data_IF_487401608719
#
_entry.id   IF_487401608719
#
_cell.length_a   1.000
_cell.length_b   1.000
_cell.length_c   1.000
_cell.angle_alpha   90.00
_cell.angle_beta   90.00
_cell.angle_gamma   90.00
#
_symmetry.space_group_name_H-M   'P 1'
#
loop_
_entity.id
_entity.type
_entity.pdbx_description
1 polymer ?
#
# COMPACT_ATOMS: atom_id res chain seq x y z
N UNK A 1 -21.85 -8.16 -21.68
CA UNK A 1 -20.09 -8.59 -21.09
C UNK A 1 -20.10 -9.53 -20.97
N UNK A 2 -19.84 -10.87 -22.32
CA UNK A 2 -19.94 -12.65 -21.57
C UNK A 2 -18.99 -12.89 -21.13
N UNK A 3 -19.44 -13.27 -19.49
CA UNK A 3 -18.71 -14.44 -18.67
C UNK A 3 -18.08 -15.06 -18.84
N UNK A 4 -17.04 -15.48 -19.40
CA UNK A 4 -15.72 -16.64 -19.17
C UNK A 4 -15.67 -17.09 -18.13
N UNK A 5 -15.60 -18.50 -17.99
CA UNK A 5 -15.36 -19.62 -17.08
C UNK A 5 -13.87 -20.46 -17.34
N UNK A 6 -13.09 -20.13 -16.51
CA UNK A 6 -12.33 -21.49 -17.09
C UNK A 6 -12.12 -22.67 -16.10
N UNK A 7 -12.01 -23.92 -15.76
CA UNK A 7 -11.87 -24.76 -14.94
C UNK A 7 -10.66 -25.87 -15.28
N UNK A 8 -9.77 -25.73 -14.21
CA UNK A 8 -8.25 -26.44 -14.17
C UNK A 8 -8.11 -27.71 -12.77
N UNK A 9 -7.31 -28.84 -13.43
CA UNK A 9 -7.42 -29.93 -12.44
C UNK A 9 -6.74 -29.75 -11.27
N UNK A 10 -5.90 -28.71 -11.29
CA UNK A 10 -5.27 -28.35 -10.25
C UNK A 10 -4.24 -27.33 -10.22
N UNK A 11 -4.23 -26.83 -8.89
CA UNK A 11 -3.18 -25.05 -8.68
C UNK A 11 -2.25 -25.10 -9.36
N UNK A 12 -1.32 -26.15 -9.69
CA UNK A 12 0.22 -25.55 -10.53
C UNK A 12 -0.84 -25.25 -12.30
N UNK A 13 -1.78 -25.83 -12.94
CA UNK A 13 -2.43 -25.78 -14.02
C UNK A 13 -2.93 -24.35 -13.88
N UNK A 14 -3.90 -24.16 -12.80
CA UNK A 14 -4.48 -23.04 -12.85
C UNK A 14 -3.25 -21.66 -12.73
N UNK A 15 -2.36 -22.06 -11.85
CA UNK A 15 -1.18 -20.72 -11.63
C UNK A 15 -0.78 -20.43 -12.81
N UNK A 16 -0.32 -21.55 -13.78
CA UNK A 16 0.57 -21.65 -15.09
C UNK A 16 -0.66 -20.39 -16.28
N UNK A 17 -1.52 -20.05 -15.41
CA UNK A 17 -2.56 -19.24 -16.75
C UNK A 17 -2.86 -17.67 -15.96
N UNK A 18 -2.78 -17.91 -14.34
CA UNK A 18 -3.18 -16.69 -13.96
C UNK A 18 -1.66 -15.79 -13.60
N UNK A 19 -0.65 -16.23 -13.37
CA UNK A 19 1.08 -15.50 -13.51
C UNK A 19 1.67 -16.24 -14.23
N UNK A 20 2.40 -14.99 -14.27
CA UNK A 20 3.58 -15.14 -15.39
C UNK A 20 4.37 -13.78 -15.23
N UNK A 21 4.82 -13.25 -16.00
CA UNK A 21 6.07 -12.23 -15.86
C UNK A 21 4.69 -11.21 -16.95
N UNK A 22 4.92 -10.47 -15.88
CA UNK A 22 4.09 -9.05 -16.22
C UNK A 22 5.42 -8.08 -16.23
N UNK A 23 6.30 -7.73 -17.43
CA UNK A 23 7.28 -7.14 -17.10
C UNK A 23 7.63 -5.99 -16.04
N UNK A 24 8.71 -5.55 -15.28
CA UNK A 24 8.95 -4.57 -14.68
C UNK A 24 9.89 -3.45 -15.33
N UNK A 25 10.63 -2.09 -14.57
CA UNK A 25 11.40 -1.25 -14.83
C UNK A 25 11.02 -0.15 -14.95
N UNK A 26 9.08 0.34 -15.06
CA UNK A 26 8.83 1.22 -15.07
C UNK A 26 9.12 2.11 -13.81
N UNK A 27 9.08 3.08 -13.74
CA UNK A 27 8.75 3.91 -12.58
C UNK A 27 7.32 3.96 -11.92
N UNK A 28 6.82 3.67 -10.36
CA UNK A 28 5.74 4.37 -10.29
C UNK A 28 5.57 4.41 -8.81
N UNK A 29 4.54 4.95 -8.21
CA UNK A 29 4.30 4.69 -7.09
C UNK A 29 2.60 4.99 -6.89
N UNK A 30 2.22 4.18 -6.02
CA UNK A 30 0.85 3.83 -5.67
C UNK A 30 0.49 3.98 -4.59
N UNK A 31 -0.56 4.13 -4.21
CA UNK A 31 -1.26 4.18 -2.81
C UNK A 31 -1.95 2.82 -2.70
N UNK A 32 -2.16 2.10 -1.46
CA UNK A 32 -3.15 1.30 -0.96
C UNK A 32 -3.67 1.07 0.39
N UNK A 33 -4.86 0.43 0.46
CA UNK A 33 -5.80 0.00 1.63
C UNK A 33 -6.10 -1.33 1.02
N UNK A 34 -6.18 -2.62 2.42
CA UNK A 34 -6.94 -3.39 3.07
C UNK A 34 -7.69 -3.04 3.05
N UNK A 35 -9.22 -3.95 2.34
CA UNK A 35 -10.68 -3.54 2.88
C UNK A 35 -11.57 -4.91 2.88
N UNK A 36 -12.24 -4.93 4.18
CA UNK A 36 -13.19 -5.85 4.36
C UNK A 36 -14.57 -5.39 4.25
N UNK A 37 -15.20 -6.06 4.86
CA UNK A 37 -16.91 -6.11 5.02
C UNK A 37 -17.64 -4.95 5.32
N UNK A 38 -16.89 -4.10 6.44
CA UNK A 38 -17.20 -2.46 6.88
C UNK A 38 -16.73 -1.82 5.96
N UNK A 39 -15.67 -1.78 5.01
CA UNK A 39 -15.70 -1.05 4.25
C UNK A 39 -16.60 -1.24 3.02
N UNK A 40 -16.47 -2.37 2.53
CA UNK A 40 -17.34 -2.66 1.26
C UNK A 40 -18.72 -2.47 1.37
N UNK A 41 -19.39 -3.72 2.22
CA UNK A 41 -20.67 -4.00 2.45
C UNK A 41 -21.46 -2.85 3.42
N UNK A 42 -20.41 -2.62 5.04
CA UNK A 42 -21.54 -1.85 5.38
C UNK A 42 -21.34 -0.12 5.81
N UNK A 43 -20.50 0.48 4.40
CA UNK A 43 -20.30 1.52 3.86
C UNK A 43 -21.48 1.91 2.60
N UNK A 44 -22.19 2.73 3.06
CA UNK A 44 -23.51 2.67 2.18
C UNK A 44 -22.42 3.33 0.56
N UNK A 45 -23.37 2.63 -0.17
CA UNK A 45 -22.88 2.32 -1.48
C UNK A 45 -22.73 4.07 -2.29
N UNK A 46 -23.58 4.97 -2.10
CA UNK A 46 -23.06 6.51 -2.55
C UNK A 46 -21.85 6.78 -2.30
N UNK A 47 -21.25 6.72 -0.67
CA UNK A 47 -19.62 6.52 0.17
C UNK A 47 -18.80 5.91 -0.92
N UNK A 48 -19.50 4.46 -1.19
CA UNK A 48 -18.37 3.33 -2.27
C UNK A 48 -18.25 3.85 -3.05
N UNK A 49 -19.18 4.52 -4.09
CA UNK A 49 -19.07 4.80 -5.69
C UNK A 49 -18.09 5.88 -5.46
N UNK A 50 -17.92 7.04 -4.45
CA UNK A 50 -17.52 8.55 -4.50
C UNK A 50 -16.36 8.27 -3.91
N UNK A 51 -15.73 7.02 -3.09
CA UNK A 51 -14.20 6.64 -3.06
C UNK A 51 -13.89 6.12 -3.93
N UNK A 52 -14.78 5.12 -4.91
CA UNK A 52 -13.75 4.14 -6.29
C UNK A 52 -13.89 5.61 -6.99
N UNK A 53 -14.51 6.55 -7.22
CA UNK A 53 -14.06 7.52 -7.88
C UNK A 53 -12.53 8.05 -8.08
N UNK A 54 -12.22 8.64 -6.23
CA UNK A 54 -11.47 9.00 -6.05
C UNK A 54 -10.13 8.23 -5.75
N UNK A 55 -10.45 6.99 -6.16
CA UNK A 55 -9.55 5.95 -5.95
C UNK A 55 -8.91 5.61 -7.34
N UNK A 56 -9.52 6.02 -8.52
CA UNK A 56 -9.24 6.08 -9.69
C UNK A 56 -9.28 7.48 -10.10
N UNK A 57 -8.73 8.60 -9.77
CA UNK A 57 -8.50 9.84 -10.06
C UNK A 57 -7.27 9.42 -10.56
N UNK A 58 -6.84 10.70 -11.49
CA UNK A 58 -5.41 10.41 -12.84
C UNK A 58 -4.96 12.08 -12.17
N UNK A 59 -3.72 11.92 -11.69
CA UNK A 59 -3.18 13.39 -11.08
C UNK A 59 -3.39 14.13 -12.50
N UNK A 60 -3.24 14.21 -13.26
CA UNK A 60 -3.23 15.13 -14.36
C UNK A 60 -5.01 15.31 -15.47
N UNK A 61 -5.88 16.27 -15.53
CA UNK A 61 -6.82 16.46 -16.19
C UNK A 61 -8.01 15.55 -15.45
N UNK A 62 -9.24 15.00 -16.45
CA UNK A 62 -9.97 14.34 -16.25
C UNK A 62 -10.52 12.90 -16.19
N UNK A 63 -9.41 12.83 -16.93
CA UNK A 63 -8.95 10.73 -17.15
C UNK A 63 -9.13 9.91 -16.12
N UNK A 64 -9.61 8.64 -15.92
CA UNK A 64 -9.68 7.51 -15.15
C UNK A 64 -8.09 6.91 -14.91
N UNK A 65 -8.06 6.61 -13.68
CA UNK A 65 -6.35 5.61 -13.54
C UNK A 65 -7.02 4.21 -13.53
N UNK A 66 -5.99 3.41 -13.29
CA UNK A 66 -6.50 1.97 -13.09
C UNK A 66 -6.02 1.18 -11.58
N UNK A 67 -6.63 0.19 -11.01
CA UNK A 67 -6.84 0.19 -9.88
C UNK A 67 -6.74 -1.82 -10.17
N UNK A 68 -5.71 -1.57 -8.99
CA UNK A 68 -5.57 -3.90 -8.90
C UNK A 68 -6.01 -4.10 -7.85
N UNK A 69 -6.87 -5.03 -8.06
CA UNK A 69 -7.94 -5.27 -6.32
C UNK A 69 -6.89 -6.63 -6.51
N UNK A 70 -6.51 -6.85 -5.49
CA UNK A 70 -6.13 -8.49 -4.82
C UNK A 70 -6.67 -8.99 -4.26
N UNK A 71 -6.82 -10.12 -4.11
CA UNK A 71 -7.52 -11.26 -3.21
C UNK A 71 -6.58 -12.26 -2.54
N UNK A 72 -6.26 -10.93 -1.98
CA UNK A 72 -4.87 -11.48 -0.27
C UNK A 72 -5.63 -11.84 0.96
N UNK A 73 -6.80 -11.62 1.11
CA UNK A 73 -7.81 -11.90 2.19
C UNK A 73 -8.02 -13.90 2.18
N UNK A 74 -9.05 -14.13 3.12
CA UNK A 74 -10.04 -15.25 3.12
C UNK A 74 -9.39 -16.27 4.19
N UNK A 75 -10.11 -17.58 4.10
CA UNK A 75 -10.29 -18.13 5.60
C UNK A 75 -8.78 -18.55 6.37
N UNK A 76 -7.49 -19.02 4.90
CA UNK A 76 -6.56 -19.38 5.66
C UNK A 76 -6.21 -17.80 6.19
N UNK A 77 -6.05 -16.96 5.60
CA UNK A 77 -5.90 -15.63 6.68
C UNK A 77 -6.19 -15.26 8.00
N UNK A 78 -7.11 -15.50 7.74
CA UNK A 78 -8.57 -14.34 8.71
C UNK A 78 -8.47 -15.52 10.04
N UNK A 79 -8.27 -16.59 9.74
CA UNK A 79 -8.47 -18.19 10.49
C UNK A 79 -7.21 -18.63 11.28
N UNK A 80 -6.02 -17.83 10.77
CA UNK A 80 -4.75 -18.16 11.15
C UNK A 80 -5.10 -17.96 12.72
N UNK A 81 -4.31 -19.25 14.16
CA UNK A 81 -4.37 -18.66 15.11
C UNK A 81 -3.69 -17.62 16.35
N UNK A 82 -3.95 -17.08 17.18
CA UNK A 82 -3.18 -15.45 17.56
C UNK A 82 -1.55 -15.91 17.93
N UNK A 83 -1.39 -17.16 17.96
CA UNK A 83 0.25 -17.37 18.42
C UNK A 83 0.66 -17.52 17.12
N UNK A 84 0.44 -17.23 15.86
CA UNK A 84 0.90 -17.29 14.70
C UNK A 84 1.17 -16.12 13.96
N UNK A 85 0.16 -15.06 14.44
CA UNK A 85 0.52 -13.90 14.18
C UNK A 85 1.81 -12.96 13.32
N UNK A 86 2.78 -13.59 14.41
CA UNK A 86 3.67 -13.23 14.11
C UNK A 86 3.64 -11.01 14.10
N UNK A 87 4.33 -10.28 13.13
CA UNK A 87 4.15 -8.86 13.15
C UNK A 87 2.94 -8.43 12.78
N UNK A 88 2.29 -9.80 11.87
CA UNK A 88 1.89 -9.17 10.64
C UNK A 88 0.60 -8.12 11.11
N UNK A 89 0.24 -6.93 10.22
CA UNK A 89 -1.05 -5.85 10.93
C UNK A 89 -2.47 -6.86 11.36
N UNK A 90 -2.95 -6.18 12.11
CA UNK A 90 -4.09 -7.03 12.10
C UNK A 90 -5.40 -7.42 11.41
N UNK A 91 -5.64 -5.92 10.96
CA UNK A 91 -6.39 -5.92 9.49
C UNK A 91 -6.07 -6.88 8.56
N UNK A 92 -5.42 -7.54 8.25
CA UNK A 92 -5.56 -8.79 7.33
C UNK A 92 -6.13 -9.79 8.01
N UNK A 93 -6.75 -9.56 9.50
CA UNK A 93 -7.78 -11.19 9.52
C UNK A 93 -9.05 -10.48 9.23
N UNK A 94 -9.26 -9.27 9.01
CA UNK A 94 -10.85 -8.71 8.28
C UNK A 94 -10.85 -8.07 6.80
N UNK A 95 -9.63 -8.36 6.00
CA UNK A 95 -9.78 -7.89 4.57
C UNK A 95 -9.45 -9.22 3.84
N UNK A 96 -10.57 -8.38 2.69
CA UNK A 96 -10.90 -9.08 1.53
C UNK A 96 -10.02 -9.13 0.58
N UNK A 97 -9.85 -7.67 -0.16
CA UNK A 97 -9.34 -6.99 -0.61
C UNK A 97 -7.84 -6.76 -0.57
N UNK A 98 -6.95 -6.71 -0.91
CA UNK A 98 -5.62 -5.43 -1.27
C UNK A 98 -6.20 -4.52 -2.27
N UNK A 99 -6.82 -3.47 -1.95
CA UNK A 99 -6.70 -2.39 -3.00
C UNK A 99 -5.56 -1.99 -3.34
N UNK A 100 -4.93 -1.60 -4.49
CA UNK A 100 -4.21 -0.78 -5.09
C UNK A 100 -4.38 -0.09 -5.51
N UNK A 101 -4.43 1.74 -5.31
CA UNK A 101 -4.72 2.83 -6.89
C UNK A 101 -3.10 3.01 -7.04
N UNK A 102 -3.91 3.59 -8.60
CA UNK A 102 -2.39 4.13 -9.33
C UNK A 102 -3.33 5.52 -9.50
N UNK A 103 -2.60 6.31 -10.20
CA UNK A 103 -2.69 7.89 -10.99
C UNK A 103 -1.79 8.91 -10.81
N UNK A 104 -0.95 8.64 -9.84
CA UNK A 104 0.06 9.95 -9.69
C UNK A 104 1.24 9.41 -10.61
N UNK A 105 1.49 10.53 -11.56
CA UNK A 105 3.06 10.52 -12.73
C UNK A 105 4.20 10.51 -11.94
N UNK A 106 4.82 9.18 -12.26
CA UNK A 106 5.93 9.57 -11.75
C UNK A 106 7.14 9.55 -12.98
N UNK A 107 7.52 10.75 -14.04
CA UNK A 107 8.46 10.60 -14.43
C UNK A 107 9.33 11.42 -14.46
N UNK A 108 10.91 10.90 -14.14
CA UNK A 108 11.95 11.31 -13.17
C UNK A 108 12.64 12.30 -14.85
N UNK A 109 12.56 12.08 -16.04
CA UNK A 109 12.90 13.19 -16.86
C UNK A 109 12.40 14.44 -17.19
N UNK A 110 10.64 14.60 -17.17
CA UNK A 110 9.87 15.37 -17.36
C UNK A 110 10.28 16.45 -15.90
N UNK A 111 9.72 15.57 -14.82
CA UNK A 111 10.20 16.06 -13.49
C UNK A 111 11.86 16.84 -13.03
N UNK A 112 12.83 16.19 -14.07
CA UNK A 112 14.51 16.62 -14.02
C UNK A 112 15.21 16.07 -13.11
N UNK A 113 13.99 15.40 -12.00
CA UNK A 113 15.42 14.28 -10.99
C UNK A 113 14.12 13.17 -10.53
N UNK A 114 14.46 12.14 -10.24
CA UNK A 114 13.50 10.69 -9.53
C UNK A 114 12.94 11.18 -8.04
N UNK A 115 13.91 12.25 -7.63
CA UNK A 115 13.26 12.66 -6.27
C UNK A 115 12.26 13.39 -6.43
N UNK A 116 12.44 14.39 -7.05
CA UNK A 116 10.89 15.11 -8.01
C UNK A 116 9.94 14.58 -8.53
N UNK A 117 10.01 13.40 -9.64
CA UNK A 117 8.63 12.82 -9.38
C UNK A 117 7.97 12.09 -8.53
N UNK A 118 9.18 11.36 -7.49
CA UNK A 118 8.56 10.85 -6.57
C UNK A 118 7.74 11.62 -5.23
N UNK A 119 8.23 12.98 -4.77
CA UNK A 119 7.91 14.10 -4.28
C UNK A 119 7.18 14.44 -4.70
N UNK A 120 6.50 14.65 -6.21
CA UNK A 120 5.05 15.59 -6.48
C UNK A 120 3.89 14.33 -6.50
N UNK A 121 4.60 13.13 -6.87
CA UNK A 121 3.43 12.05 -6.66
C UNK A 121 2.71 11.98 -5.35
N UNK A 122 3.82 11.83 -4.43
CA UNK A 122 3.65 11.40 -2.83
C UNK A 122 2.93 12.68 -2.47
N UNK A 123 3.08 13.92 -2.55
CA UNK A 123 2.20 15.02 -2.11
C UNK A 123 0.63 14.80 -2.97
N UNK A 124 0.56 14.64 -4.38
CA UNK A 124 -0.48 14.12 -5.11
C UNK A 124 -1.51 12.93 -3.93
N UNK A 125 -0.64 12.05 -3.53
CA UNK A 125 -1.66 10.68 -2.73
C UNK A 125 -1.44 11.40 -1.89
N UNK A 126 -0.69 12.34 -0.97
CA UNK A 126 -0.93 12.55 0.30
C UNK A 126 -2.22 13.60 0.36
N UNK A 127 -2.61 14.28 -0.54
CA UNK A 127 -3.34 15.46 -0.56
C UNK A 127 -4.89 14.74 -1.48
N UNK A 128 -5.26 13.46 -2.04
CA UNK A 128 -6.09 12.86 -3.04
C UNK A 128 -6.73 11.65 -2.38
N UNK A 129 -6.03 10.79 -2.07
CA UNK A 129 -6.28 9.60 -2.17
C UNK A 129 -5.89 9.08 -0.50
N UNK A 130 -4.62 9.42 -0.02
CA UNK A 130 -4.19 9.19 1.62
C UNK A 130 -5.64 9.77 2.83
N UNK A 131 -6.17 10.92 2.31
CA UNK A 131 -7.25 11.87 3.17
C UNK A 131 -8.45 10.85 2.89
N UNK A 132 -8.62 10.00 1.53
CA UNK A 132 -10.06 9.61 1.31
C UNK A 132 -9.70 8.00 1.95
N UNK A 133 -8.48 7.72 2.30
CA UNK A 133 -8.14 5.78 2.82
C UNK A 133 -8.57 6.27 4.03
N UNK A 134 -8.33 7.52 4.96
CA UNK A 134 -8.06 7.90 6.58
C UNK A 134 -9.76 7.96 6.73
N UNK A 135 -10.68 8.09 5.53
CA UNK A 135 -12.43 8.14 5.73
C UNK A 135 -12.67 7.11 5.41
N UNK A 136 -12.72 6.28 4.13
CA UNK A 136 -13.21 4.98 4.34
C UNK A 136 -12.73 3.71 4.34
N UNK A 137 -11.44 3.79 5.50
CA UNK A 137 -10.66 2.55 5.97
C UNK A 137 -10.23 3.11 6.99
N UNK A 138 -10.40 4.02 7.75
CA UNK A 138 -9.68 4.55 9.17
C UNK A 138 -8.81 3.25 10.24
N UNK A 139 -9.43 2.01 10.17
CA UNK A 139 -8.98 1.30 11.12
C UNK A 139 -8.25 0.38 10.51
N UNK A 140 -8.12 0.33 9.13
CA UNK A 140 -7.83 -0.71 8.22
C UNK A 140 -5.75 -0.39 8.10
N UNK A 141 -5.09 -1.22 7.28
CA UNK A 141 -3.96 -0.95 7.10
C UNK A 141 -3.86 -0.92 5.25
N UNK A 142 -2.16 -0.48 4.74
CA UNK A 142 -1.79 0.02 3.99
C UNK A 142 -0.91 -1.08 3.95
N UNK A 143 -0.61 -2.19 2.73
CA UNK A 143 0.25 -2.88 2.92
C UNK A 143 2.16 -2.57 2.36
N UNK A 144 2.56 -2.04 3.16
CA UNK A 144 3.73 -1.16 2.89
C UNK A 144 5.10 -2.23 2.00
N UNK A 145 4.43 -3.00 1.42
CA UNK A 145 5.24 -3.20 -0.07
C UNK A 145 4.58 -2.77 -1.27
N UNK A 146 3.18 -2.42 -1.27
CA UNK A 146 2.94 -1.95 -2.64
C UNK A 146 1.86 -0.68 -2.40
N UNK A 147 2.81 0.45 -1.38
CA UNK A 147 1.68 1.58 -1.12
C UNK A 147 2.76 3.22 -1.15
N UNK A 148 2.42 3.73 -0.62
CA UNK A 148 3.55 5.18 -1.06
C UNK A 148 3.94 5.50 0.60
N UNK A 149 5.66 5.12 0.03
CA UNK A 149 6.25 5.14 1.38
C UNK A 149 6.79 6.61 1.99
N UNK A 150 5.83 7.76 1.08
CA UNK A 150 5.56 8.50 1.91
C UNK A 150 4.97 9.09 2.67
N UNK A 151 3.82 8.19 3.22
CA UNK A 151 2.38 8.10 3.73
C UNK A 151 2.90 8.66 4.86
N UNK A 152 2.04 10.10 5.48
CA UNK A 152 2.04 10.79 7.06
C UNK A 152 1.82 9.74 8.10
N UNK A 153 1.15 8.96 8.07
CA UNK A 153 0.86 7.98 8.36
C UNK A 153 1.24 6.66 8.64
N UNK A 154 2.57 5.87 7.65
CA UNK A 154 3.32 4.87 7.55
C UNK A 154 2.93 3.78 8.97
N UNK A 155 3.46 4.71 10.31
CA UNK A 155 3.77 3.47 11.60
C UNK A 155 2.20 3.22 11.52
N UNK A 156 0.78 4.06 11.74
CA UNK A 156 -0.06 3.44 12.10
C UNK A 156 -0.56 2.71 10.84
N UNK A 157 -0.16 3.20 9.49
CA UNK A 157 -0.86 2.30 8.38
C UNK A 157 -0.48 1.17 8.18
N UNK A 158 0.97 1.13 8.11
CA UNK A 158 1.82 -0.11 7.86
C UNK A 158 1.86 -1.47 8.95
N UNK A 159 2.02 -0.89 10.34
CA UNK A 159 2.22 -1.67 11.52
C UNK A 159 1.74 -1.46 12.43
N UNK A 160 0.46 -0.42 12.27
CA UNK A 160 -0.22 -0.48 13.54
C UNK A 160 0.08 -0.42 14.46
N UNK A 161 -0.71 -1.07 15.68
CA UNK A 161 -0.53 -1.39 16.94
C UNK A 161 0.54 -2.16 17.70
N UNK A 162 1.62 -2.66 16.59
CA UNK A 162 2.46 -3.51 16.63
C UNK A 162 4.00 -2.32 16.59
N UNK A 163 3.78 -1.19 16.05
CA UNK A 163 5.18 -0.11 15.79
C UNK A 163 5.97 -0.19 16.86
N UNK A 164 5.30 -0.30 17.88
CA UNK A 164 6.04 0.33 19.25
C UNK A 164 7.10 -1.00 19.68
N UNK A 165 6.16 -2.49 19.65
CA UNK A 165 6.88 -3.83 19.80
C UNK A 165 7.79 -4.01 18.70
N UNK A 166 7.61 -3.20 17.38
CA UNK A 166 8.74 -3.66 16.79
C UNK A 166 9.84 -2.72 17.09
N UNK A 167 9.48 -1.61 17.42
CA UNK A 167 10.55 -0.29 17.27
C UNK A 167 11.72 -0.89 19.01
N UNK A 168 11.14 -1.42 19.48
CA UNK A 168 11.81 -2.44 20.43
C UNK A 168 12.74 -3.09 20.54
N UNK A 169 12.11 -4.11 18.92
CA UNK A 169 13.03 -4.89 18.56
C UNK A 169 14.10 -4.65 17.90
N UNK A 170 13.60 -3.16 16.84
CA UNK A 170 15.07 -2.83 16.52
C UNK A 170 15.89 -2.04 16.86
N UNK A 171 15.73 -1.11 17.68
CA UNK A 171 16.69 -1.30 18.72
C UNK A 171 17.79 -1.87 19.91
N UNK A 172 17.10 -3.16 19.85
CA UNK A 172 17.79 -4.35 20.77
C UNK A 172 18.29 -4.68 20.12
N UNK A 173 18.16 -4.82 18.58
CA UNK A 173 19.01 -5.70 17.26
C UNK A 173 19.78 -4.92 16.65
N UNK A 174 19.28 -3.49 16.35
CA UNK A 174 20.42 -2.43 15.64
C UNK A 174 20.27 -1.31 16.64
N UNK A 175 20.71 -0.96 17.23
CA UNK A 175 20.74 0.22 18.28
C UNK A 175 21.51 1.63 18.03
N UNK A 176 22.11 1.75 16.48
CA UNK A 176 22.95 2.29 15.94
C UNK A 176 22.16 2.81 14.62
N UNK A 177 20.89 2.26 14.44
CA UNK A 177 20.13 2.65 13.13
C UNK A 177 21.37 2.09 11.73
N UNK A 178 21.84 0.69 11.78
CA UNK A 178 22.85 0.84 10.44
C UNK A 178 21.67 0.18 9.20
N UNK A 179 20.96 0.06 9.48
CA UNK A 179 19.51 -0.45 8.99
C UNK A 179 18.72 0.80 8.85
N UNK A 180 18.76 1.48 7.39
CA UNK A 180 17.57 2.01 7.06
C UNK A 180 16.52 2.10 5.99
N UNK A 181 15.87 2.12 6.09
CA UNK A 181 14.85 1.81 5.07
C UNK A 181 13.67 2.89 5.34
N UNK A 182 13.51 3.63 3.82
CA UNK A 182 11.93 4.88 4.30
C UNK A 182 11.12 4.10 4.28
N UNK A 183 10.43 4.96 5.23
CA UNK A 183 8.76 4.07 6.13
C UNK A 183 9.25 3.07 7.22
N UNK A 184 10.27 2.67 7.12
CA UNK A 184 11.05 1.10 8.17
C UNK A 184 10.49 1.90 9.18
N UNK A 185 10.31 0.59 10.36
CA UNK A 185 10.29 1.32 11.68
C UNK A 185 11.59 1.97 12.43
N UNK A 186 11.59 3.23 13.15
CA UNK A 186 12.55 3.89 13.10
C UNK A 186 12.75 4.90 12.34
N UNK A 187 12.33 4.92 11.20
CA UNK A 187 12.94 5.87 9.82
C UNK A 187 12.71 6.91 10.27
N UNK A 188 11.43 7.61 11.15
CA UNK A 188 10.93 8.83 11.52
C UNK A 188 12.20 10.03 12.25
N UNK A 189 12.98 8.57 13.10
CA UNK A 189 14.18 9.95 13.71
C UNK A 189 15.59 10.25 12.19
N UNK A 190 15.01 10.18 10.92
CA UNK A 190 15.97 10.04 9.88
C UNK A 190 15.21 11.16 8.68
N UNK A 191 16.39 11.64 8.34
CA UNK A 191 15.87 12.50 7.12
C UNK A 191 17.12 12.44 6.04
N UNK A 192 16.43 11.85 4.85
CA UNK A 192 17.25 11.09 3.60
C UNK A 192 16.82 12.00 2.70
N UNK A 193 18.10 12.34 1.97
CA UNK A 193 18.17 13.28 0.87
C UNK A 193 18.25 12.31 -0.83
N UNK A 194 17.39 11.62 -0.93
CA UNK A 194 17.74 10.86 -2.36
C UNK A 194 18.18 11.79 -3.67
N UNK A 195 18.55 12.65 -3.73
CA UNK A 195 19.60 13.55 -4.70
C UNK A 195 20.99 13.79 -3.89
N UNK A 196 20.94 13.96 -2.99
CA UNK A 196 22.77 13.95 -2.57
C UNK A 196 22.94 12.30 -1.71
N UNK A 197 21.84 11.35 -1.84
CA UNK A 197 22.03 10.50 -0.57
C UNK A 197 22.82 10.75 0.70
N UNK A 198 22.54 11.66 1.09
CA UNK A 198 22.64 11.80 2.64
C UNK A 198 21.41 11.37 3.09
N UNK A 199 22.16 10.83 4.71
CA UNK A 199 21.01 10.29 5.71
C UNK A 199 21.65 11.11 7.28
N UNK A 200 20.53 11.86 7.51
CA UNK A 200 20.72 12.62 8.96
C UNK A 200 19.83 12.45 9.48
N UNK A 201 20.27 13.05 11.08
CA UNK A 201 19.64 12.20 12.31
C UNK A 201 18.57 13.13 11.91
N UNK A 202 17.84 13.31 12.59
CA UNK A 202 16.34 14.62 12.97
C UNK A 202 16.77 15.15 14.51
#
# INVERSE_FOLDING_TARGET
>A
MDLSSSTFGNYSSFFSVISGDIGGGGEALTSSRLLGRSELVDTPHADVVSYLKTAMAYQEGCSGSLVTIGLSGGPGVRDTPQSRYGALHTSWRSAYWHFIATGAIVDSISAGSPKQALQQAAAWYEEVEEPMWRKWALESAAYMNETNPYNSNFKKDFYGSNYEALQEVKQRYDPEDSLFVLAGVGSDGWNYDLQTGKLCRV
#
